data_IF_873254350099
#
_entry.id   IF_873254350099
#
_cell.length_a   1.000
_cell.length_b   1.000
_cell.length_c   1.000
_cell.angle_alpha   90.00
_cell.angle_beta   90.00
_cell.angle_gamma   90.00
#
_symmetry.space_group_name_H-M   'P 1'
#
loop_
_entity.id
_entity.type
_entity.pdbx_description
1 polymer ?
#
# COMPACT_ATOMS: atom_id res chain seq x y z
N UNK A 1 -1.40 4.10 -2.58
CA UNK A 1 0.12 3.11 -1.74
C UNK A 1 0.96 3.12 -2.66
N UNK A 2 2.65 3.51 -2.91
CA UNK A 2 3.06 2.49 -3.67
C UNK A 2 4.11 1.81 -2.75
N UNK A 3 4.35 0.77 -3.54
CA UNK A 3 4.87 -0.75 -2.93
C UNK A 3 6.10 -0.78 -3.48
N UNK A 4 7.20 -0.95 -2.60
CA UNK A 4 8.07 -1.51 -2.87
C UNK A 4 8.76 -2.95 -2.00
N UNK A 5 9.27 -3.50 -3.53
CA UNK A 5 9.25 -5.29 -3.13
C UNK A 5 10.23 -5.54 -1.59
N UNK A 6 10.42 -4.71 -0.61
CA UNK A 6 11.24 -4.72 0.52
C UNK A 6 10.49 -5.22 1.55
N UNK A 7 11.44 -6.35 2.39
CA UNK A 7 10.78 -6.26 4.07
C UNK A 7 12.08 -5.71 4.85
N UNK A 8 10.87 -5.10 6.04
CA UNK A 8 11.84 -4.08 6.43
C UNK A 8 11.47 -4.40 8.17
N UNK A 9 12.97 -4.73 8.64
CA UNK A 9 12.88 -5.48 10.06
C UNK A 9 11.83 -4.53 10.99
N UNK A 10 12.43 -3.18 11.07
CA UNK A 10 11.96 -1.73 11.74
C UNK A 10 11.26 -0.72 11.08
N UNK A 11 10.20 -0.05 11.06
CA UNK A 11 9.77 0.83 10.37
C UNK A 11 8.68 1.86 11.30
N UNK A 12 8.06 2.56 10.41
CA UNK A 12 6.93 3.60 11.30
C UNK A 12 5.64 3.29 10.59
N UNK A 13 4.27 2.90 11.30
CA UNK A 13 3.25 2.12 10.56
C UNK A 13 2.83 3.32 9.75
N UNK A 14 2.20 3.18 8.73
CA UNK A 14 1.62 3.93 8.13
C UNK A 14 0.18 4.56 8.44
N UNK A 15 -0.32 3.72 8.91
CA UNK A 15 -2.05 3.91 9.93
C UNK A 15 -1.43 3.86 11.99
N UNK A 16 -2.03 4.77 12.54
CA UNK A 16 -1.84 4.18 14.12
C UNK A 16 -3.11 2.82 14.35
N UNK A 17 -4.29 3.33 13.83
CA UNK A 17 -5.10 2.72 14.09
C UNK A 17 -5.89 1.50 12.72
N UNK A 18 -6.74 1.14 12.86
CA UNK A 18 -7.15 0.09 11.83
C UNK A 18 -8.39 1.12 10.69
N UNK A 19 -7.46 0.59 9.55
CA UNK A 19 -8.66 1.20 8.26
C UNK A 19 -9.03 -0.02 7.62
N UNK A 20 -9.90 0.09 6.99
CA UNK A 20 -10.90 -0.52 6.27
C UNK A 20 -11.01 -0.02 4.62
N UNK A 21 -10.34 -0.67 4.01
CA UNK A 21 -9.79 -0.10 2.66
C UNK A 21 -10.60 -0.97 1.68
N UNK A 22 -10.73 -0.51 0.13
CA UNK A 22 -11.49 -0.92 -1.22
C UNK A 22 -10.19 -0.13 -2.07
N UNK A 23 -10.27 -1.65 -2.59
CA UNK A 23 -9.20 -1.22 -4.27
C UNK A 23 -10.00 -0.49 -5.24
N UNK A 24 -9.53 0.34 -5.63
CA UNK A 24 -10.03 1.22 -6.55
C UNK A 24 -8.75 1.01 -7.81
N UNK A 25 -7.65 0.86 -7.32
CA UNK A 25 -7.16 0.77 -8.64
C UNK A 25 -5.50 -0.31 -8.36
N UNK A 26 -4.83 -0.87 -9.08
CA UNK A 26 -3.70 -1.49 -9.14
C UNK A 26 -3.01 -1.63 -10.68
N UNK A 27 -1.68 -1.11 -10.72
CA UNK A 27 -0.94 -0.93 -11.94
C UNK A 27 0.62 -1.63 -11.46
N UNK A 28 0.93 -2.60 -12.15
CA UNK A 28 2.29 -3.23 -11.30
C UNK A 28 3.31 -2.82 -13.13
N UNK A 29 4.45 -2.39 -12.30
CA UNK A 29 5.40 -1.82 -13.46
C UNK A 29 6.71 -2.97 -13.30
N UNK A 30 7.37 -3.12 -14.70
CA UNK A 30 8.23 -3.98 -15.00
C UNK A 30 9.84 -4.29 -13.85
N UNK A 31 10.11 -2.84 -13.44
CA UNK A 31 11.33 -3.10 -11.95
C UNK A 31 10.68 -3.45 -10.84
N UNK A 32 9.19 -4.37 -11.00
CA UNK A 32 8.74 -4.89 -9.86
C UNK A 32 7.99 -3.90 -8.45
N UNK A 33 7.77 -2.65 -8.84
CA UNK A 33 7.10 -1.88 -8.58
C UNK A 33 5.41 -2.17 -8.42
N UNK A 34 4.87 -1.95 -7.81
CA UNK A 34 3.22 -1.70 -7.69
C UNK A 34 2.83 -0.61 -7.34
N UNK A 35 2.30 -0.05 -7.80
CA UNK A 35 0.99 1.15 -7.59
C UNK A 35 -0.43 0.76 -7.00
N UNK A 36 -0.80 0.93 -5.94
CA UNK A 36 -2.34 0.95 -5.24
C UNK A 36 -2.76 1.92 -5.01
N UNK A 37 -4.08 2.07 -5.69
CA UNK A 37 -4.93 3.18 -5.00
C UNK A 37 -6.02 2.44 -4.33
N UNK A 38 -6.08 2.62 -2.62
CA UNK A 38 -7.36 2.32 -2.18
C UNK A 38 -8.03 3.42 -1.51
N UNK A 39 -9.80 3.65 -1.65
CA UNK A 39 -10.60 4.51 -0.89
C UNK A 39 -10.49 3.63 0.63
N UNK A 40 -10.41 5.18 1.44
CA UNK A 40 -10.88 4.51 2.83
C UNK A 40 -12.23 4.39 3.01
N UNK A 41 -13.05 3.48 3.59
CA UNK A 41 -14.68 3.12 3.82
C UNK A 41 -14.28 4.16 4.96
N UNK A 42 -15.23 4.95 5.28
CA UNK A 42 -16.00 5.52 6.27
C UNK A 42 -17.50 4.66 7.41
#
# INVERSE_FOLDING_TARGET
MLVCPASRGKGTRVFEDQQDLKVAEAAAFENGITLLRYEIKN
#
